data_IF_464451969392
#
_entry.id   IF_464451969392
#
_cell.length_a   1.000
_cell.length_b   1.000
_cell.length_c   1.000
_cell.angle_alpha   90.00
_cell.angle_beta   90.00
_cell.angle_gamma   90.00
#
_symmetry.space_group_name_H-M   'P 1'
#
loop_
_entity.id
_entity.type
_entity.pdbx_description
1 polymer ?
#
# COMPACT_ATOMS: atom_id res chain seq x y z
N UNK A 1 3.57 -20.23 -1.17
CA UNK A 1 4.44 -21.55 -1.70
C UNK A 1 3.80 -23.00 -0.92
N UNK A 2 3.09 -23.04 0.16
CA UNK A 2 2.76 -24.31 0.78
C UNK A 2 1.14 -24.34 0.39
N UNK A 3 1.32 -25.45 -0.83
CA UNK A 3 -0.15 -25.81 -1.23
C UNK A 3 -1.36 -25.98 -0.06
N UNK A 4 -0.69 -26.58 0.64
CA UNK A 4 -1.71 -27.28 1.57
C UNK A 4 -2.42 -26.28 2.43
N UNK A 5 -1.53 -25.11 2.99
CA UNK A 5 -1.76 -23.84 3.63
C UNK A 5 -2.45 -23.08 2.84
N UNK A 6 -2.30 -22.92 0.61
CA UNK A 6 -3.38 -21.84 0.11
C UNK A 6 -4.61 -22.76 -0.04
N UNK A 7 -4.29 -24.16 -0.48
CA UNK A 7 -6.13 -24.65 -0.52
C UNK A 7 -6.62 -24.50 0.67
N UNK A 8 -6.07 -24.04 2.24
CA UNK A 8 -6.89 -24.34 3.64
C UNK A 8 -7.46 -22.65 3.41
N UNK A 9 -6.73 -21.39 3.12
CA UNK A 9 -6.77 -20.14 3.07
C UNK A 9 -7.80 -19.76 2.05
N UNK A 10 -7.85 -20.28 1.02
CA UNK A 10 -8.81 -20.41 0.10
C UNK A 10 -10.07 -21.12 -0.38
N UNK A 11 -10.34 -21.84 0.35
CA UNK A 11 -11.30 -23.26 1.08
C UNK A 11 -11.31 -23.85 -0.52
N UNK A 12 -10.31 -23.74 -0.89
CA UNK A 12 -10.20 -24.56 -2.95
C UNK A 12 -8.82 -26.26 -2.56
N UNK A 13 -9.56 -26.67 -2.71
CA UNK A 13 -8.70 -28.11 -2.92
C UNK A 13 -7.52 -28.02 -3.76
N UNK A 14 -8.01 -27.11 -5.02
CA UNK A 14 -7.16 -27.20 -6.06
C UNK A 14 -6.21 -26.01 -5.81
N UNK A 15 -6.40 -25.11 -5.18
CA UNK A 15 -5.55 -24.13 -5.54
C UNK A 15 -3.71 -23.94 -5.01
N UNK A 16 -4.07 -25.51 -4.18
CA UNK A 16 -2.36 -25.84 -4.43
C UNK A 16 -1.54 -25.81 -6.06
N UNK A 17 -2.50 -26.81 -6.46
CA UNK A 17 -1.95 -27.04 -7.73
C UNK A 17 -1.64 -26.00 -8.73
N UNK A 18 -2.03 -24.98 -8.27
CA UNK A 18 -1.28 -23.36 -9.32
C UNK A 18 0.10 -22.88 -8.93
N UNK A 19 0.83 -23.74 -8.00
CA UNK A 19 2.02 -23.30 -7.84
C UNK A 19 3.20 -24.17 -9.33
N UNK A 20 2.84 -25.25 -9.30
CA UNK A 20 3.43 -26.01 -10.91
C UNK A 20 3.61 -25.39 -11.91
N UNK A 21 2.61 -24.34 -11.74
CA UNK A 21 2.31 -23.73 -13.03
C UNK A 21 3.38 -22.32 -12.84
N UNK A 22 4.04 -21.93 -11.89
CA UNK A 22 5.23 -20.95 -11.70
C UNK A 22 6.07 -21.40 -12.08
N UNK A 23 6.67 -22.86 -11.71
CA UNK A 23 7.78 -23.15 -12.14
C UNK A 23 7.66 -23.63 -14.07
N UNK A 24 6.55 -23.74 -14.36
CA UNK A 24 6.50 -23.77 -15.67
C UNK A 24 6.52 -22.43 -16.54
N UNK A 25 6.34 -21.11 -16.01
CA UNK A 25 6.40 -20.38 -16.33
C UNK A 25 7.60 -19.59 -16.38
N UNK A 26 8.17 -19.84 -15.38
CA UNK A 26 9.88 -19.24 -15.03
C UNK A 26 10.63 -20.16 -15.96
N UNK A 27 10.32 -21.67 -16.17
CA UNK A 27 10.94 -22.21 -17.33
C UNK A 27 10.64 -21.90 -18.70
N UNK A 28 9.54 -21.56 -19.03
CA UNK A 28 9.07 -20.37 -20.21
C UNK A 28 10.29 -19.48 -20.58
N UNK A 29 10.21 -18.83 -19.22
CA UNK A 29 11.29 -17.45 -19.87
C UNK A 29 10.25 -16.23 -19.35
N UNK A 30 9.23 -16.80 -18.80
CA UNK A 30 8.16 -15.65 -18.73
C UNK A 30 8.19 -14.95 -17.19
N UNK A 31 9.09 -13.15 -17.48
CA UNK A 31 8.63 -12.61 -16.42
C UNK A 31 7.48 -12.07 -15.56
N UNK A 32 8.18 -12.40 -14.47
CA UNK A 32 7.09 -12.76 -13.07
C UNK A 32 6.76 -11.88 -12.38
N UNK A 33 5.92 -11.36 -11.99
CA UNK A 33 5.55 -10.02 -10.85
C UNK A 33 4.63 -10.59 -10.41
N UNK A 34 4.95 -10.83 -8.75
CA UNK A 34 4.32 -11.23 -7.73
C UNK A 34 3.59 -10.71 -6.64
N UNK A 35 2.76 -10.95 -5.69
CA UNK A 35 2.19 -10.50 -4.86
C UNK A 35 1.70 -11.57 -3.56
N UNK A 36 2.39 -10.96 -2.34
CA UNK A 36 2.23 -11.77 -1.22
C UNK A 36 0.75 -11.31 -0.56
N UNK A 37 -0.01 -11.83 -0.52
CA UNK A 37 -1.26 -11.06 0.66
C UNK A 37 -0.95 -11.48 1.64
N UNK A 38 -0.45 -11.39 2.75
CA UNK A 38 -0.28 -11.93 3.96
C UNK A 38 -1.17 -11.62 5.39
N UNK A 39 -1.93 -12.63 5.96
CA UNK A 39 -2.70 -13.15 6.85
C UNK A 39 -1.97 -13.35 8.41
N UNK A 40 -1.74 -12.24 9.17
CA UNK A 40 -0.89 -11.83 10.27
C UNK A 40 -1.60 -13.88 10.99
N UNK A 41 -0.85 -14.04 11.55
CA UNK A 41 -0.20 -15.79 12.66
C UNK A 41 -0.63 -16.58 11.19
N UNK A 42 -1.00 -16.76 9.80
CA UNK A 42 -1.74 -17.74 9.33
C UNK A 42 -0.06 -17.76 7.92
N UNK A 43 0.21 -16.86 6.98
CA UNK A 43 1.28 -16.87 5.86
C UNK A 43 2.52 -16.28 6.10
N UNK A 44 2.59 -15.51 7.19
CA UNK A 44 3.47 -14.46 7.49
C UNK A 44 4.69 -15.59 8.44
N UNK A 45 5.86 -15.05 9.44
CA UNK A 45 6.93 -15.58 9.72
C UNK A 45 7.64 -16.42 8.84
N UNK A 46 7.98 -17.68 9.21
CA UNK A 46 8.35 -18.62 8.76
C UNK A 46 8.00 -19.21 6.86
N UNK A 47 6.40 -19.08 7.16
CA UNK A 47 5.91 -19.69 5.99
C UNK A 47 6.48 -18.11 4.96
N UNK A 48 6.42 -17.00 4.89
CA UNK A 48 7.06 -15.70 4.18
C UNK A 48 8.12 -15.78 3.90
N UNK A 49 9.24 -16.19 4.87
CA UNK A 49 10.12 -16.59 4.51
C UNK A 49 10.71 -18.08 3.93
N UNK A 50 9.87 -18.98 3.61
CA UNK A 50 10.04 -20.18 2.89
C UNK A 50 9.33 -19.57 1.67
N UNK A 51 8.28 -19.05 1.04
CA UNK A 51 7.72 -18.15 -0.09
C UNK A 51 8.73 -17.32 -0.47
N UNK A 52 9.37 -16.53 0.15
CA UNK A 52 10.17 -15.80 -0.27
C UNK A 52 11.88 -16.25 -0.66
N UNK A 53 12.17 -17.47 -0.13
CA UNK A 53 12.88 -18.15 -0.41
C UNK A 53 12.70 -19.45 -1.77
N UNK A 54 11.69 -19.34 -1.94
CA UNK A 54 11.10 -20.02 -3.25
C UNK A 54 10.96 -19.37 -4.41
N UNK A 55 10.48 -18.02 -4.03
CA UNK A 55 9.98 -17.07 -5.10
C UNK A 55 11.20 -16.30 -5.59
N UNK A 56 12.31 -15.91 -4.64
CA UNK A 56 13.63 -15.45 -5.41
C UNK A 56 14.93 -16.22 -5.84
N UNK A 57 14.50 -17.71 -5.62
CA UNK A 57 15.06 -18.73 -6.46
C UNK A 57 14.78 -18.96 -7.80
N UNK A 58 13.70 -18.90 -8.24
CA UNK A 58 13.15 -18.22 -9.59
C UNK A 58 13.82 -17.41 -10.40
N UNK A 59 14.01 -17.97 -11.92
CA UNK A 59 15.58 -16.86 -12.91
C UNK A 59 14.97 -15.54 -13.37
N UNK A 60 13.11 -15.52 -13.68
CA UNK A 60 13.02 -14.58 -14.25
C UNK A 60 11.36 -14.11 -13.52
N UNK A 61 11.58 -14.11 -12.16
CA UNK A 61 11.30 -13.24 -11.27
C UNK A 61 11.86 -11.64 -11.37
N UNK A 62 10.71 -10.91 -11.36
CA UNK A 62 11.06 -9.46 -11.59
C UNK A 62 10.96 -8.41 -10.34
N UNK A 63 9.78 -8.88 -9.70
CA UNK A 63 9.29 -8.23 -8.58
C UNK A 63 8.32 -9.35 -7.65
N UNK A 64 8.31 -8.62 -6.19
CA UNK A 64 7.72 -9.65 -5.11
C UNK A 64 7.15 -8.42 -3.88
N UNK A 65 5.82 -8.38 -3.60
CA UNK A 65 5.34 -7.58 -2.97
C UNK A 65 4.95 -8.42 -1.57
N UNK A 66 4.48 -7.95 -0.77
CA UNK A 66 3.68 -7.96 0.19
C UNK A 66 3.20 -7.20 0.54
N UNK A 67 1.58 -7.23 0.82
CA UNK A 67 0.98 -6.67 1.00
C UNK A 67 0.08 -6.99 2.32
N UNK A 68 -0.84 -6.42 3.19
CA UNK A 68 -1.36 -7.06 4.37
C UNK A 68 -2.93 -7.38 4.14
N UNK A 69 -3.22 -8.91 4.58
CA UNK A 69 -4.71 -9.14 4.06
C UNK A 69 -5.94 -7.69 4.68
N UNK A 70 -6.33 -7.13 3.75
CA UNK A 70 -7.78 -6.23 4.00
C UNK A 70 -8.81 -6.82 4.81
N UNK A 71 -9.19 -6.41 6.13
CA UNK A 71 -10.29 -6.84 6.80
C UNK A 71 -11.68 -6.43 6.70
N UNK A 72 -12.81 -6.59 6.09
CA UNK A 72 -13.53 -5.80 5.92
C UNK A 72 -14.75 -6.47 7.32
N UNK A 73 -16.00 -5.55 7.49
CA UNK A 73 -16.89 -5.56 8.62
C UNK A 73 -17.22 -7.38 8.02
N UNK A 74 -17.34 -7.34 6.79
CA UNK A 74 -18.41 -8.14 5.80
C UNK A 74 -17.98 -9.47 5.91
N UNK A 75 -17.80 -9.71 7.47
CA UNK A 75 -16.87 -11.18 7.01
C UNK A 75 -17.87 -12.45 8.07
N UNK A 76 -18.99 -12.07 7.85
CA UNK A 76 -19.64 -12.98 8.83
C UNK A 76 -19.36 -14.75 8.09
N UNK A 77 -19.46 -15.59 9.45
CA UNK A 77 -18.91 -17.17 8.58
C UNK A 77 -17.55 -17.22 8.54
N UNK A 78 -16.78 -16.53 7.90
CA UNK A 78 -15.68 -16.42 7.28
C UNK A 78 -14.03 -16.66 8.51
N UNK A 79 -13.44 -17.50 8.04
CA UNK A 79 -12.08 -17.46 9.64
C UNK A 79 -11.87 -16.72 10.21
N UNK A 80 -11.69 -16.01 10.97
CA UNK A 80 -11.16 -15.04 12.00
C UNK A 80 -9.81 -14.54 11.68
N UNK A 81 -9.40 -13.75 11.27
CA UNK A 81 -8.20 -13.07 11.09
C UNK A 81 -7.62 -11.68 11.69
N UNK A 82 -6.71 -11.48 12.27
CA UNK A 82 -6.14 -10.46 13.35
C UNK A 82 -5.59 -10.21 12.17
N UNK A 83 -6.08 -8.05 12.68
CA UNK A 83 -5.07 -7.40 11.64
C UNK A 83 -3.64 -6.79 12.52
N UNK A 84 -3.00 -6.32 11.75
CA UNK A 84 -1.58 -6.32 12.08
C UNK A 84 -1.29 -5.31 13.13
N UNK A 85 -0.83 -5.70 13.91
CA UNK A 85 -0.14 -3.65 15.16
C UNK A 85 0.92 -3.40 14.55
N UNK A 86 1.63 -2.76 15.39
CA UNK A 86 2.87 -2.32 15.05
C UNK A 86 3.79 -3.14 15.00
N UNK A 87 4.23 -4.20 16.06
CA UNK A 87 5.14 -5.13 16.36
C UNK A 87 5.29 -6.46 15.35
N UNK A 88 3.94 -6.77 14.63
CA UNK A 88 3.65 -7.58 13.93
C UNK A 88 3.91 -7.02 12.54
N UNK A 89 3.90 -6.02 12.18
CA UNK A 89 4.08 -4.98 10.77
C UNK A 89 5.49 -5.14 10.45
N UNK A 90 6.23 -4.71 12.14
CA UNK A 90 7.72 -4.92 11.70
C UNK A 90 8.71 -5.54 11.09
N UNK A 91 8.39 -6.62 12.02
CA UNK A 91 8.40 -8.14 11.87
C UNK A 91 8.05 -8.73 10.50
N UNK A 92 7.17 -8.48 9.72
CA UNK A 92 7.28 -8.83 8.45
C UNK A 92 8.25 -7.63 7.39
N UNK A 93 8.41 -6.04 8.11
CA UNK A 93 9.02 -5.50 7.09
C UNK A 93 11.01 -6.33 7.16
N UNK A 94 11.07 -6.11 8.10
CA UNK A 94 12.55 -6.93 8.68
C UNK A 94 12.55 -8.24 7.89
N UNK A 95 11.74 -9.00 7.91
CA UNK A 95 11.94 -10.17 7.04
C UNK A 95 12.28 -10.06 5.61
N UNK A 96 10.97 -8.69 4.84
CA UNK A 96 11.35 -8.13 3.83
C UNK A 96 12.75 -7.88 3.39
N UNK A 97 13.40 -7.23 4.15
CA UNK A 97 14.25 -5.97 3.93
C UNK A 97 15.92 -7.05 3.90
N UNK A 98 15.40 -8.27 4.68
CA UNK A 98 16.47 -8.82 4.76
C UNK A 98 16.58 -10.03 3.57
N UNK A 99 15.47 -9.97 2.99
CA UNK A 99 15.59 -10.94 1.56
C UNK A 99 15.84 -10.18 0.56
N UNK A 100 15.40 -8.30 0.85
CA UNK A 100 15.72 -7.91 -0.66
C UNK A 100 16.57 -6.92 -0.70
N UNK A 101 17.59 -6.74 0.22
CA UNK A 101 19.15 -6.90 0.84
C UNK A 101 19.78 -8.03 0.17
N UNK A 102 19.64 -9.23 0.42
CA UNK A 102 20.06 -10.42 0.26
C UNK A 102 20.14 -10.06 -1.48
N UNK A 103 18.73 -9.81 -2.34
CA UNK A 103 18.25 -10.14 -3.34
C UNK A 103 19.55 -8.96 -4.60
N UNK A 104 19.25 -7.54 -3.69
CA UNK A 104 20.22 -6.76 -4.32
C UNK A 104 22.01 -6.97 -4.38
N UNK A 105 22.56 -7.79 -3.14
CA UNK A 105 24.00 -8.27 -3.24
C UNK A 105 24.18 -9.40 -4.33
N UNK A 106 22.97 -10.00 -4.44
CA UNK A 106 23.35 -12.06 -5.26
C UNK A 106 23.13 -11.20 -6.47
N UNK A 107 21.87 -10.36 -6.50
CA UNK A 107 21.20 -10.44 -8.55
C UNK A 107 21.39 -8.95 -8.82
N UNK A 108 22.31 -7.80 -7.84
CA UNK A 108 22.42 -6.47 -8.04
C UNK A 108 21.31 -5.40 -8.69
N UNK A 109 20.04 -6.35 -8.10
CA UNK A 109 18.76 -5.69 -8.03
C UNK A 109 18.00 -6.04 -6.90
N UNK A 110 16.91 -5.51 -6.45
CA UNK A 110 15.75 -5.64 -5.31
C UNK A 110 14.63 -6.24 -5.75
N UNK A 111 14.75 -7.34 -5.26
CA UNK A 111 13.10 -7.97 -5.78
C UNK A 111 11.92 -8.36 -4.84
N UNK A 112 12.35 -7.73 -3.29
CA UNK A 112 11.33 -7.90 -2.29
C UNK A 112 11.05 -6.96 -1.95
N UNK A 113 9.92 -6.27 -1.55
CA UNK A 113 8.88 -5.16 -1.28
C UNK A 113 7.94 -4.99 -0.30
N UNK A 114 8.03 -4.54 0.72
CA UNK A 114 7.15 -4.42 1.87
C UNK A 114 5.72 -3.44 1.49
N UNK A 115 4.06 -3.28 0.91
CA UNK A 115 3.95 -2.48 0.79
C UNK A 115 4.03 -0.76 2.02
N UNK A 116 3.65 -0.04 1.35
CA UNK A 116 3.81 1.39 2.36
C UNK A 116 2.86 1.00 3.56
N UNK A 117 1.77 0.32 3.27
CA UNK A 117 0.40 0.46 4.79
C UNK A 117 1.54 -0.55 6.06
N UNK A 118 2.46 -1.51 5.34
CA UNK A 118 3.26 -2.06 6.65
C UNK A 118 3.93 -0.95 7.23
N UNK A 119 4.41 -0.32 6.20
CA UNK A 119 5.49 0.74 7.30
C UNK A 119 4.74 1.82 8.13
N UNK A 120 3.19 2.19 7.57
CA UNK A 120 2.00 2.95 8.09
C UNK A 120 1.79 1.92 9.58
N UNK A 121 1.27 1.25 9.18
CA UNK A 121 1.21 0.11 10.54
C UNK A 121 2.32 0.08 12.01
N UNK A 122 3.70 -0.49 11.50
CA UNK A 122 4.61 -0.54 11.96
C UNK A 122 4.97 0.89 12.66
N UNK A 123 4.59 1.89 12.19
CA UNK A 123 5.27 3.39 12.64
C UNK A 123 6.63 3.60 12.14
N UNK A 124 7.23 3.05 11.25
CA UNK A 124 8.53 3.37 10.75
C UNK A 124 8.68 4.16 9.41
N UNK A 125 9.24 5.16 9.15
CA UNK A 125 9.12 5.98 8.09
C UNK A 125 9.41 5.37 6.56
N UNK A 126 8.55 6.06 5.39
CA UNK A 126 8.42 5.28 4.33
C UNK A 126 10.02 5.51 3.64
N UNK A 127 10.20 4.31 2.86
CA UNK A 127 11.64 4.69 2.79
C UNK A 127 11.96 5.26 1.72
N UNK A 128 13.27 5.91 1.40
CA UNK A 128 13.30 6.69 0.24
C UNK A 128 13.45 5.75 -1.32
N UNK A 129 13.69 7.26 -2.15
CA UNK A 129 13.44 6.73 -3.21
C UNK A 129 14.32 5.33 -3.88
N UNK A 130 15.54 5.17 -3.54
CA UNK A 130 16.42 4.17 -4.00
C UNK A 130 16.17 3.01 -3.74
N UNK A 131 15.30 3.07 -2.61
CA UNK A 131 14.68 1.92 -1.89
C UNK A 131 14.07 1.09 -3.01
N UNK A 132 13.12 1.97 -4.07
CA UNK A 132 12.35 1.35 -4.84
C UNK A 132 12.20 0.82 -6.35
N UNK A 133 13.82 1.55 -6.58
CA UNK A 133 14.34 1.41 -7.37
C UNK A 133 13.12 2.16 -8.65
N UNK A 134 12.78 1.30 -9.75
CA UNK A 134 11.82 1.20 -10.85
C UNK A 134 10.14 1.54 -10.39
N UNK A 135 10.29 1.53 -9.26
CA UNK A 135 8.56 1.08 -7.94
C UNK A 135 8.02 -0.03 -8.99
N UNK A 136 8.62 -1.19 -9.41
CA UNK A 136 7.56 -2.34 -9.93
C UNK A 136 6.52 -2.80 -9.56
N UNK A 137 5.98 -2.08 -8.24
CA UNK A 137 4.98 -2.57 -7.62
C UNK A 137 4.17 -1.92 -7.52
N UNK A 138 3.95 -0.38 -7.96
CA UNK A 138 3.48 0.74 -7.64
C UNK A 138 1.77 0.08 -7.28
N UNK A 139 1.49 -0.50 -8.25
CA UNK A 139 0.27 -0.72 -8.63
C UNK A 139 -0.24 -1.70 -7.49
N UNK A 140 0.42 -2.09 -6.51
CA UNK A 140 0.40 -2.90 -4.86
C UNK A 140 0.48 -2.01 -4.21
N UNK A 141 0.66 -0.88 -4.65
CA UNK A 141 0.65 -0.24 -3.05
C UNK A 141 2.05 0.12 -2.50
N UNK A 142 3.59 -0.34 -3.27
CA UNK A 142 4.54 -0.37 -3.10
C UNK A 142 5.49 1.29 -3.25
N UNK A 143 5.61 1.82 -2.69
CA UNK A 143 6.36 3.33 -2.27
C UNK A 143 5.29 4.27 -3.25
N UNK A 144 4.26 4.09 -2.95
CA UNK A 144 3.17 4.65 -3.72
C UNK A 144 3.12 6.44 -3.07
N UNK A 145 3.50 6.14 -1.35
CA UNK A 145 3.70 7.48 -0.61
C UNK A 145 4.93 8.16 -1.26
N UNK A 146 5.98 7.81 -1.23
CA UNK A 146 7.37 7.94 -1.69
C UNK A 146 7.12 8.49 -3.12
N UNK A 147 7.00 7.98 -4.49
CA UNK A 147 6.54 8.38 -5.05
C UNK A 147 5.77 9.90 -5.23
N UNK A 148 4.56 9.47 -4.57
CA UNK A 148 3.93 11.14 -4.55
C UNK A 148 4.63 12.20 -3.68
N UNK A 149 5.34 11.65 -2.69
CA UNK A 149 6.20 13.03 -2.20
C UNK A 149 7.22 13.59 -3.35
N UNK A 150 7.96 13.22 -3.82
CA UNK A 150 8.95 12.97 -4.83
C UNK A 150 8.47 13.98 -6.02
N UNK A 151 6.59 13.44 -6.62
CA UNK A 151 6.63 14.03 -7.91
C UNK A 151 5.89 15.63 -7.47
N UNK A 152 5.13 15.40 -5.75
CA UNK A 152 4.69 16.54 -5.33
C UNK A 152 6.08 17.96 -5.41
N UNK A 153 6.29 17.54 -4.33
CA UNK A 153 8.28 18.43 -4.29
C UNK A 153 8.43 19.39 -5.50
N UNK A 154 8.91 17.93 -6.41
CA UNK A 154 9.10 18.19 -7.99
C UNK A 154 8.45 19.61 -8.54
N UNK A 155 7.13 18.68 -8.91
CA UNK A 155 5.96 20.35 -9.39
C UNK A 155 5.80 20.90 -8.37
N UNK A 156 6.07 21.60 -7.31
CA UNK A 156 5.77 22.14 -6.26
C UNK A 156 6.93 23.69 -6.24
N UNK A 157 7.76 22.86 -6.41
CA UNK A 157 9.26 23.87 -7.15
C UNK A 157 9.42 24.76 -8.07
N UNK A 158 8.58 23.87 -9.11
CA UNK A 158 8.90 25.08 -10.39
C UNK A 158 7.50 25.76 -10.63
N UNK A 159 6.93 25.93 -9.67
CA UNK A 159 5.44 27.14 -9.91
C UNK A 159 6.05 28.49 -9.21
N UNK A 160 6.12 29.15 -9.98
CA UNK A 160 6.76 30.29 -10.30
C UNK A 160 5.72 30.92 -9.75
N UNK A 161 4.52 31.39 -10.01
CA UNK A 161 3.48 31.80 -9.69
C UNK A 161 1.83 31.05 -9.56
N UNK A 162 0.97 31.68 -8.56
CA UNK A 162 0.22 31.33 -7.74
C UNK A 162 -1.53 31.72 -8.39
N UNK A 163 -2.40 31.20 -8.80
CA UNK A 163 -3.05 31.65 -9.52
C UNK A 163 -4.23 32.17 -7.66
N UNK A 164 -4.28 33.00 -7.26
CA UNK A 164 -5.44 33.26 -6.17
C UNK A 164 -7.02 32.68 -5.95
N UNK A 165 -6.78 31.46 -4.94
CA UNK A 165 -8.35 31.47 -4.87
C UNK A 165 -8.78 31.80 -3.25
N UNK A 166 -9.58 32.65 -3.41
CA UNK A 166 -10.44 32.95 -2.19
C UNK A 166 -11.17 31.82 -1.24
N UNK A 167 -11.01 30.89 -2.11
CA UNK A 167 -12.39 29.18 -1.49
C UNK A 167 -11.23 28.56 -0.85
N UNK A 168 -12.17 27.97 0.11
CA UNK A 168 -11.07 27.14 1.45
C UNK A 168 -11.23 25.76 0.60
N UNK A 169 -10.21 25.58 0.50
CA UNK A 169 -9.88 23.79 -0.02
C UNK A 169 -10.01 22.83 0.60
N UNK A 170 -10.71 21.93 0.50
CA UNK A 170 -10.89 20.65 1.55
C UNK A 170 -10.39 19.61 0.89
N UNK A 171 -9.27 18.44 1.26
CA UNK A 171 -9.04 17.65 0.46
C UNK A 171 -9.13 16.53 1.36
N UNK A 172 -10.29 15.16 0.82
CA UNK A 172 -10.72 14.21 1.33
C UNK A 172 -9.53 12.97 1.05
N UNK A 173 -9.10 12.15 1.94
CA UNK A 173 -8.28 11.02 2.25
C UNK A 173 -8.59 10.14 3.25
N UNK A 174 -8.52 8.94 2.73
CA UNK A 174 -8.71 7.17 3.62
C UNK A 174 -7.27 7.87 4.97
N UNK A 175 -7.78 7.13 6.11
CA UNK A 175 -6.92 7.58 7.09
C UNK A 175 -5.68 7.02 7.46
N UNK A 176 -5.29 6.14 6.24
CA UNK A 176 -3.94 5.46 6.15
C UNK A 176 -3.10 6.47 5.44
N UNK A 177 -3.46 7.68 4.34
CA UNK A 177 -3.14 8.43 3.99
C UNK A 177 -2.89 9.77 4.67
N UNK A 178 -3.34 9.90 5.19
CA UNK A 178 -4.15 11.59 5.85
C UNK A 178 -2.96 12.17 6.53
N UNK A 179 -1.63 11.60 7.45
CA UNK A 179 -0.31 12.09 7.63
C UNK A 179 0.26 12.86 6.33
N UNK A 180 0.51 11.82 5.36
CA UNK A 180 0.94 11.95 4.15
C UNK A 180 0.73 13.06 3.55
N UNK A 181 -0.86 13.22 3.31
CA UNK A 181 -1.61 14.22 2.53
C UNK A 181 -1.20 15.87 3.67
N UNK A 182 -1.50 15.46 4.72
CA UNK A 182 -1.08 16.92 5.57
C UNK A 182 0.50 17.16 5.59
N UNK A 183 1.60 16.24 5.54
CA UNK A 183 3.21 16.59 4.65
C UNK A 183 3.03 17.56 3.75
N UNK A 184 2.24 17.04 2.76
CA UNK A 184 2.57 17.67 1.45
C UNK A 184 1.84 19.02 1.37
N UNK A 185 -0.07 18.86 1.96
CA UNK A 185 0.04 20.36 2.53
C UNK A 185 0.75 21.32 3.49
N UNK A 186 1.54 21.18 4.56
CA UNK A 186 2.20 21.90 5.07
C UNK A 186 3.35 22.17 3.93
N UNK A 187 3.96 21.56 3.20
CA UNK A 187 4.55 21.82 1.73
C UNK A 187 4.86 22.86 1.26
N UNK A 188 3.01 23.12 0.74
CA UNK A 188 2.69 23.88 -0.29
C UNK A 188 2.15 24.70 1.18
N UNK A 189 1.72 24.96 2.14
CA UNK A 189 1.62 26.10 2.47
C UNK A 189 3.08 26.79 3.09
N UNK A 190 4.00 26.49 3.51
CA UNK A 190 5.41 27.04 3.48
C UNK A 190 5.99 27.74 2.34
N UNK A 191 5.58 27.46 1.00
CA UNK A 191 5.65 28.05 -0.04
C UNK A 191 4.73 29.19 -0.24
N UNK A 192 3.57 28.74 -0.31
CA UNK A 192 2.20 29.81 -0.10
C UNK A 192 1.02 29.94 0.66
N UNK A 193 1.70 30.58 1.88
CA UNK A 193 1.25 30.81 2.85
C UNK A 193 -0.36 31.57 2.87
N UNK A 194 -0.48 32.04 1.91
CA UNK A 194 -1.96 32.29 1.85
C UNK A 194 -2.79 30.94 1.33
N UNK A 195 -2.56 30.32 1.11
CA UNK A 195 -3.38 29.01 0.31
C UNK A 195 -4.50 28.65 1.74
N UNK A 196 -5.77 28.52 1.61
CA UNK A 196 -6.66 28.01 2.60
C UNK A 196 -7.26 26.22 2.28
N UNK A 197 -5.81 25.49 2.87
CA UNK A 197 -6.17 23.89 2.63
C UNK A 197 -6.58 23.56 4.10
N UNK A 198 -7.14 22.62 4.13
CA UNK A 198 -7.49 21.51 5.18
C UNK A 198 -7.70 20.18 4.36
N UNK A 199 -7.12 19.18 5.53
CA UNK A 199 -7.06 17.82 4.91
C UNK A 199 -7.82 17.19 5.95
N UNK A 200 -9.23 16.07 5.37
CA UNK A 200 -10.12 15.31 6.10
C UNK A 200 -9.88 13.62 5.74
N UNK A 201 -9.20 13.26 7.23
CA UNK A 201 -9.37 12.04 6.77
C UNK A 201 -11.01 11.48 6.84
N UNK A 202 -10.97 10.19 5.94
CA UNK A 202 -12.67 9.93 5.95
C UNK A 202 -12.45 8.42 6.84
N UNK A 203 -13.51 7.82 7.35
CA UNK A 203 -13.33 6.93 7.92
C UNK A 203 -14.16 5.80 6.76
N UNK A 204 -13.83 4.68 6.85
CA UNK A 204 -14.34 3.74 5.68
C UNK A 204 -15.42 2.80 6.64
N UNK A 205 -16.86 3.14 6.90
CA UNK A 205 -17.95 2.56 7.59
C UNK A 205 -18.37 1.83 6.98
N UNK A 206 -18.27 1.99 5.53
CA UNK A 206 -18.62 1.02 4.33
C UNK A 206 -18.22 -0.77 4.51
N UNK A 207 -17.05 -0.35 4.19
CA UNK A 207 -16.23 -1.67 4.27
C UNK A 207 -15.38 -1.97 5.84
N UNK A 208 -16.03 -1.32 6.43
CA UNK A 208 -16.13 -1.53 8.03
C UNK A 208 -14.19 -0.97 8.87
N UNK A 209 -13.61 -1.29 9.91
CA UNK A 209 -13.16 -0.29 11.16
C UNK A 209 -12.01 -0.33 10.56
N UNK A 210 -11.26 -1.76 9.99
CA UNK A 210 -9.77 -2.20 9.04
C UNK A 210 -9.18 -1.62 8.22
N UNK A 211 -10.77 -1.08 7.29
CA UNK A 211 -10.00 -0.88 6.04
C UNK A 211 -9.83 1.32 6.11
N UNK A 212 -8.28 1.68 5.68
CA UNK A 212 -8.03 2.86 5.92
C UNK A 212 -7.57 3.09 4.78
N UNK A 213 -7.46 2.73 3.72
CA UNK A 213 -7.01 2.78 2.23
C UNK A 213 -7.69 3.89 1.55
N UNK A 214 -7.49 4.75 1.40
CA UNK A 214 -8.12 5.78 -0.10
C UNK A 214 -9.09 5.31 -0.85
N UNK A 215 -8.48 4.30 -1.81
CA UNK A 215 -8.92 3.89 -2.87
C UNK A 215 -10.70 3.19 -2.58
N UNK A 216 -10.37 2.36 -1.31
CA UNK A 216 -11.70 1.84 -0.89
C UNK A 216 -12.53 2.62 -0.22
N UNK A 217 -12.79 4.05 0.15
CA UNK A 217 -13.48 5.12 0.98
C UNK A 217 -14.57 5.18 -0.14
N UNK A 218 -15.95 4.77 0.38
CA UNK A 218 -16.97 5.07 -0.48
C UNK A 218 -17.59 6.58 -0.65
N UNK A 219 -18.07 6.88 -1.72
CA UNK A 219 -18.80 8.59 -1.61
C UNK A 219 -19.91 9.04 -0.27
N UNK A 220 -20.63 7.57 -0.10
CA UNK A 220 -21.77 8.24 0.98
C UNK A 220 -20.50 8.36 2.33
N UNK A 221 -19.67 7.65 2.84
CA UNK A 221 -19.38 7.90 3.85
C UNK A 221 -18.02 9.35 3.79
N UNK A 222 -17.99 10.08 2.64
CA UNK A 222 -17.65 11.01 2.56
C UNK A 222 -18.89 12.34 2.62
N UNK A 223 -19.84 12.03 2.12
CA UNK A 223 -20.88 12.91 1.84
C UNK A 223 -21.64 12.99 3.28
N UNK A 224 -21.84 11.64 4.21
CA UNK A 224 -22.33 11.91 5.66
C UNK A 224 -20.85 12.41 6.88
N UNK A 225 -19.74 12.50 6.41
CA UNK A 225 -18.89 12.98 7.16
C UNK A 225 -18.55 14.69 6.90
N UNK A 226 -19.13 14.86 5.83
CA UNK A 226 -18.69 16.30 5.50
C UNK A 226 -20.10 16.85 5.40
N UNK A 227 -21.50 17.02 5.20
CA UNK A 227 -21.99 17.49 4.91
C UNK A 227 -22.83 18.40 5.62
N UNK A 228 -22.01 19.19 7.00
CA UNK A 228 -21.72 19.82 7.74
C UNK A 228 -20.52 20.59 7.38
N UNK A 229 -19.63 20.76 7.17
CA UNK A 229 -18.09 20.99 6.96
C UNK A 229 -18.23 21.78 6.01
N UNK A 230 -18.36 21.56 4.46
CA UNK A 230 -18.26 21.95 2.92
C UNK A 230 -19.27 22.76 2.62
N UNK A 231 -19.62 23.75 3.15
CA UNK A 231 -20.37 25.03 2.48
C UNK A 231 -19.63 25.91 1.61
N UNK A 232 -19.87 26.08 0.43
CA UNK A 232 -19.31 26.87 -0.47
C UNK A 232 -18.11 26.86 -0.69
N UNK A 233 -17.01 25.57 -0.48
CA UNK A 233 -15.58 25.47 -0.53
C UNK A 233 -15.40 24.65 -1.58
N UNK A 234 -14.28 24.49 -2.38
CA UNK A 234 -13.66 23.46 -3.12
C UNK A 234 -13.47 21.88 -2.88
N UNK A 235 -13.99 20.82 -3.12
CA UNK A 235 -13.48 19.47 -2.32
C UNK A 235 -12.73 19.13 -3.31
N UNK A 236 -11.51 18.54 -2.98
CA UNK A 236 -10.55 17.85 -3.79
C UNK A 236 -11.04 15.93 -3.39
N UNK A 237 -11.06 15.04 -4.45
CA UNK A 237 -11.23 14.26 -4.17
C UNK A 237 -10.22 13.53 -4.77
N UNK A 238 -9.58 12.39 -4.25
CA UNK A 238 -8.15 12.04 -5.08
C UNK A 238 -8.72 10.51 -6.43
N UNK A 239 -8.13 11.23 -7.36
CA UNK A 239 -9.02 9.94 -8.64
C UNK A 239 -8.98 8.74 -8.21
N UNK A 240 -8.33 7.85 -7.18
CA UNK A 240 -8.22 6.44 -6.96
C UNK A 240 -9.50 6.23 -5.96
N UNK A 241 -9.75 7.20 -5.97
CA UNK A 241 -11.55 7.04 -4.85
C UNK A 241 -12.93 7.11 -5.78
N UNK A 242 -12.76 7.60 -7.37
CA UNK A 242 -13.66 7.46 -8.29
C UNK A 242 -13.64 6.16 -9.24
N UNK A 243 -13.21 5.21 -8.80
CA UNK A 243 -13.08 3.96 -9.55
C UNK A 243 -14.40 2.90 -9.10
#
# INVERSE_FOLDING_TARGET
>A
VNPELRAKMMRNRFAGECLQYLERLDKGGIALNTQLVLCRGINDGQELERSLAFLTSLENIQSIAAVPCGITGHRQGLYEISPYDKESAGEVIDIIDRFGKKCLREKGKRLVYAADEFFLLAQRPIPPEEYYEDYPQIENGVGMLRSHYEEFAHRLEKIDKFGYTNSEITIVTGEAAYRHIETLVGLAKSRFPQIRVRVRAIKNNFFGGYITVSGLVVGRDIIEQLKDEVNGGILLVPCNMLR
#
